data_IF_300813307556
#
_entry.id   IF_300813307556
#
_cell.length_a   1.000
_cell.length_b   1.000
_cell.length_c   1.000
_cell.angle_alpha   90.00
_cell.angle_beta   90.00
_cell.angle_gamma   90.00
#
_symmetry.space_group_name_H-M   'P 1'
#
loop_
_entity.id
_entity.type
_entity.pdbx_description
1 polymer ?
#
# COMPACT_ATOMS: atom_id res chain seq x y z
N UNK A 1 6.41 -9.25 -6.46
CA UNK A 1 6.73 -10.73 -6.53
C UNK A 1 5.79 -11.87 -7.56
N UNK A 2 4.78 -11.38 -7.68
CA UNK A 2 3.86 -12.22 -9.20
C UNK A 2 4.25 -11.90 -10.33
N UNK A 3 4.62 -10.72 -10.56
CA UNK A 3 5.33 -10.50 -12.00
C UNK A 3 6.62 -11.47 -12.59
N UNK A 4 7.24 -11.57 -11.30
CA UNK A 4 8.70 -12.05 -11.29
C UNK A 4 8.32 -13.80 -11.90
N UNK A 5 7.59 -14.25 -11.21
CA UNK A 5 6.65 -15.65 -10.89
C UNK A 5 6.35 -16.02 -12.58
N UNK A 6 5.95 -15.04 -12.89
CA UNK A 6 5.17 -15.40 -14.31
C UNK A 6 6.20 -15.06 -15.68
N UNK A 7 7.20 -14.79 -15.18
CA UNK A 7 8.45 -14.60 -16.05
C UNK A 7 9.22 -15.57 -16.24
N UNK A 8 9.29 -16.29 -15.24
CA UNK A 8 10.68 -17.74 -14.91
C UNK A 8 10.88 -18.26 -15.65
N UNK A 9 10.33 -18.95 -16.76
CA UNK A 9 10.45 -19.68 -18.05
C UNK A 9 11.32 -18.87 -18.97
N UNK A 10 11.76 -17.58 -18.76
CA UNK A 10 12.47 -16.62 -19.67
C UNK A 10 13.64 -16.94 -19.37
N UNK A 11 13.38 -15.92 -18.06
CA UNK A 11 15.07 -16.22 -17.19
C UNK A 11 15.72 -17.37 -17.20
N UNK A 12 15.15 -18.85 -17.00
CA UNK A 12 15.66 -20.07 -16.97
C UNK A 12 16.43 -20.58 -18.28
N UNK A 13 15.03 -20.06 -19.68
CA UNK A 13 15.70 -20.19 -21.25
C UNK A 13 17.21 -19.20 -21.34
N UNK A 14 17.58 -18.45 -20.94
CA UNK A 14 18.98 -17.29 -20.78
C UNK A 14 19.76 -17.63 -19.95
N UNK A 15 19.13 -18.35 -19.21
CA UNK A 15 20.20 -18.41 -17.80
C UNK A 15 20.69 -17.48 -17.37
N UNK A 16 19.74 -16.36 -17.09
CA UNK A 16 19.85 -15.31 -16.44
C UNK A 16 19.84 -15.72 -15.33
N UNK A 17 19.49 -16.40 -14.22
CA UNK A 17 19.21 -16.71 -12.59
C UNK A 17 20.72 -15.92 -11.51
N UNK A 18 21.87 -15.94 -12.68
CA UNK A 18 22.45 -15.06 -11.55
C UNK A 18 22.48 -13.72 -11.37
N UNK A 19 22.33 -13.25 -13.25
CA UNK A 19 22.31 -11.45 -12.67
C UNK A 19 20.80 -11.24 -12.07
N UNK A 20 19.60 -12.41 -12.68
CA UNK A 20 18.37 -11.71 -11.83
C UNK A 20 18.43 -11.77 -10.30
N UNK A 21 19.30 -12.81 -9.21
CA UNK A 21 19.44 -13.03 -8.26
C UNK A 21 19.95 -11.89 -7.73
N UNK A 22 20.70 -11.43 -8.36
CA UNK A 22 21.58 -9.80 -7.92
C UNK A 22 20.69 -9.00 -8.05
N UNK A 23 19.67 -8.51 -8.86
CA UNK A 23 19.27 -7.61 -8.44
C UNK A 23 17.48 -7.96 -7.65
N UNK A 24 17.17 -8.78 -7.31
CA UNK A 24 16.64 -9.41 -6.44
C UNK A 24 16.99 -8.63 -4.93
N UNK A 25 18.14 -9.25 -5.02
CA UNK A 25 18.76 -9.14 -3.38
C UNK A 25 18.92 -7.79 -3.25
N UNK A 26 19.44 -6.91 -3.77
CA UNK A 26 19.76 -5.31 -4.27
C UNK A 26 18.00 -4.73 -3.72
N UNK A 27 16.99 -5.37 -4.13
CA UNK A 27 15.85 -4.49 -4.29
C UNK A 27 15.29 -4.91 -2.27
N UNK A 28 15.54 -6.59 -2.14
CA UNK A 28 15.39 -6.97 -0.98
C UNK A 28 16.42 -5.81 0.03
N UNK A 29 17.63 -5.48 0.13
CA UNK A 29 18.76 -4.87 0.85
C UNK A 29 17.72 -3.47 0.82
N UNK A 30 16.88 -2.82 -0.41
CA UNK A 30 16.20 -1.50 0.16
C UNK A 30 15.05 -1.80 0.96
N UNK A 31 14.27 -2.74 0.41
CA UNK A 31 13.25 -2.96 1.56
C UNK A 31 13.09 -3.12 3.18
N UNK A 32 14.44 -4.42 3.20
CA UNK A 32 14.96 -4.53 4.63
C UNK A 32 15.33 -2.96 5.17
N UNK A 33 16.05 -2.12 4.69
CA UNK A 33 16.43 -0.85 5.19
C UNK A 33 15.41 -0.11 5.84
N UNK A 34 14.24 -0.11 5.03
CA UNK A 34 13.27 0.94 5.21
C UNK A 34 12.55 -0.17 6.22
N UNK A 35 11.47 -1.29 6.38
CA UNK A 35 11.44 -2.26 7.27
C UNK A 35 12.30 -1.87 8.78
N UNK A 36 13.86 -2.05 8.53
CA UNK A 36 14.39 -1.83 9.66
C UNK A 36 14.46 -0.43 10.48
N UNK A 37 14.13 0.99 9.52
CA UNK A 37 14.17 2.04 10.31
C UNK A 37 12.64 1.97 10.77
N UNK A 38 11.19 1.58 10.11
CA UNK A 38 9.80 1.31 10.98
C UNK A 38 10.36 1.03 12.36
N UNK A 39 11.02 -0.60 12.44
CA UNK A 39 11.00 -1.45 13.65
C UNK A 39 11.92 -0.32 14.41
N UNK A 40 12.78 0.63 14.24
CA UNK A 40 13.49 0.91 15.01
C UNK A 40 12.57 2.03 15.49
N UNK A 41 11.87 2.64 14.72
CA UNK A 41 11.57 3.94 15.24
C UNK A 41 9.74 3.45 16.21
N UNK A 42 9.24 2.23 16.13
CA UNK A 42 8.62 1.61 17.16
C UNK A 42 9.01 0.86 18.30
N UNK A 43 10.42 0.36 18.47
CA UNK A 43 10.89 0.68 19.31
C UNK A 43 11.39 1.59 20.39
N UNK A 44 11.49 2.72 19.46
CA UNK A 44 11.93 3.96 20.64
C UNK A 44 10.27 4.56 20.65
N UNK A 45 9.68 4.37 20.04
CA UNK A 45 7.84 4.68 20.91
C UNK A 45 7.85 3.70 22.16
N UNK A 46 8.24 2.91 21.76
CA UNK A 46 7.49 1.48 23.30
C UNK A 46 8.77 1.57 24.18
N UNK A 47 10.11 1.95 23.62
CA UNK A 47 10.90 2.45 24.80
C UNK A 47 10.62 2.99 25.54
N UNK A 48 10.19 4.60 24.73
CA UNK A 48 10.17 5.77 25.99
C UNK A 48 8.71 5.59 26.74
N UNK A 49 7.68 5.08 25.95
CA UNK A 49 6.35 4.03 26.95
C UNK A 49 6.57 3.59 28.24
N UNK A 50 8.28 3.30 28.38
CA UNK A 50 8.64 2.07 29.60
C UNK A 50 9.33 3.27 30.56
N UNK A 51 9.83 4.32 29.82
CA UNK A 51 10.99 4.90 30.01
C UNK A 51 10.68 6.44 31.01
N UNK A 52 9.06 6.55 30.18
CA UNK A 52 8.31 7.92 30.60
C UNK A 52 7.51 8.10 31.69
N UNK A 53 7.19 7.23 32.69
CA UNK A 53 7.11 7.32 33.96
C UNK A 53 7.76 7.63 34.86
N UNK A 54 9.04 7.36 35.22
CA UNK A 54 10.59 7.56 35.71
C UNK A 54 10.99 8.50 35.67
N UNK A 55 10.63 9.37 33.98
CA UNK A 55 11.15 11.07 33.90
C UNK A 55 9.86 11.23 34.33
N UNK A 56 8.82 11.36 34.01
CA UNK A 56 8.15 12.35 34.81
C UNK A 56 7.91 12.77 35.79
N UNK A 57 8.08 11.89 36.95
CA UNK A 57 8.93 11.74 38.22
C UNK A 57 9.75 12.85 38.96
N UNK A 58 10.85 12.26 38.18
CA UNK A 58 12.08 13.13 38.18
C UNK A 58 11.67 14.35 37.80
N UNK A 59 11.40 14.79 36.47
CA UNK A 59 11.34 16.45 36.20
C UNK A 59 10.23 16.53 37.40
N UNK A 60 9.18 16.20 37.70
CA UNK A 60 8.59 16.61 38.45
C UNK A 60 9.05 17.11 39.52
N UNK A 61 9.77 16.17 40.63
CA UNK A 61 10.92 16.40 41.77
C UNK A 61 11.52 18.01 41.22
N UNK A 62 12.29 17.59 40.22
CA UNK A 62 13.57 18.99 39.68
C UNK A 62 12.92 20.46 39.54
N UNK A 63 11.53 20.17 38.68
CA UNK A 63 10.41 21.16 38.85
C UNK A 63 10.27 21.81 40.07
N UNK A 64 10.01 21.13 40.69
CA UNK A 64 9.54 21.73 42.37
C UNK A 64 11.14 22.52 43.17
N UNK A 65 11.64 21.45 42.88
CA UNK A 65 12.95 21.73 43.91
C UNK A 65 13.62 23.54 43.09
N UNK A 66 13.50 23.21 41.89
CA UNK A 66 13.39 24.68 41.11
C UNK A 66 13.07 25.77 41.32
N UNK A 67 11.51 26.05 41.47
CA UNK A 67 10.29 26.98 41.79
C UNK A 67 10.47 27.50 43.46
N UNK A 68 11.61 26.10 44.41
CA UNK A 68 11.95 26.60 45.56
C UNK A 68 10.86 26.30 46.37
N UNK A 69 9.78 25.80 45.89
CA UNK A 69 8.77 24.98 46.94
C UNK A 69 8.73 23.85 48.03
N UNK A 70 8.50 23.91 49.14
CA UNK A 70 8.38 22.61 49.84
C UNK A 70 7.57 20.95 48.68
N UNK A 71 8.85 20.23 48.71
CA UNK A 71 8.15 19.17 48.63
C UNK A 71 7.32 18.20 49.13
N UNK A 72 5.77 18.06 49.01
CA UNK A 72 4.91 16.96 49.63
C UNK A 72 4.85 16.19 48.57
N UNK A 73 4.34 14.87 49.64
CA UNK A 73 4.33 13.61 48.87
C UNK A 73 2.98 13.39 48.26
N UNK A 74 1.66 14.41 49.03
CA UNK A 74 0.41 14.76 48.21
C UNK A 74 0.75 15.12 47.11
N UNK A 75 0.93 16.06 46.53
CA UNK A 75 1.70 16.67 44.94
C UNK A 75 2.46 15.61 44.20
N UNK A 76 3.07 15.14 44.68
CA UNK A 76 3.82 14.25 43.83
C UNK A 76 2.88 12.88 43.68
N UNK A 77 1.91 12.27 44.57
CA UNK A 77 1.06 11.35 44.05
C UNK A 77 -0.20 11.54 43.25
N UNK A 78 -0.59 13.08 43.71
CA UNK A 78 -1.44 13.52 42.37
C UNK A 78 -0.99 13.71 40.75
N UNK A 79 0.02 14.30 40.54
CA UNK A 79 0.79 14.27 39.58
C UNK A 79 1.10 12.97 38.89
N UNK A 80 1.82 11.69 39.53
CA UNK A 80 1.84 10.89 39.43
C UNK A 80 -0.02 9.86 38.74
N UNK A 81 -0.78 10.00 39.40
CA UNK A 81 -1.69 9.66 39.42
C UNK A 81 -2.69 10.32 37.65
N UNK A 82 -2.42 11.61 37.82
CA UNK A 82 -2.34 12.22 36.68
C UNK A 82 -1.81 12.00 35.39
N UNK A 83 -0.79 11.42 35.69
CA UNK A 83 0.60 11.47 34.31
C UNK A 83 -0.10 9.95 34.23
N UNK A 84 -0.62 8.89 34.80
CA UNK A 84 -1.41 7.82 34.68
C UNK A 84 -2.47 7.81 33.89
N UNK A 85 -3.49 8.78 34.19
CA UNK A 85 -4.33 8.82 33.17
C UNK A 85 -4.44 9.27 31.93
N UNK A 86 -3.53 9.85 31.65
CA UNK A 86 -3.04 10.45 30.57
C UNK A 86 -2.07 9.83 29.81
N UNK A 87 -1.62 9.14 30.26
CA UNK A 87 -0.50 8.13 29.52
C UNK A 87 -0.72 7.17 28.32
N UNK A 88 -1.99 6.31 28.64
CA UNK A 88 -2.10 6.01 27.48
C UNK A 88 -2.88 6.15 26.20
N UNK A 89 -3.66 7.79 26.45
CA UNK A 89 -4.10 8.51 25.67
C UNK A 89 -3.10 9.43 24.55
N UNK A 90 -2.02 9.57 25.01
CA UNK A 90 -1.08 10.59 24.58
C UNK A 90 0.06 9.50 24.26
N UNK A 91 0.41 8.11 24.65
CA UNK A 91 1.63 7.76 24.29
C UNK A 91 1.07 6.72 23.25
N UNK A 92 0.03 6.11 23.32
CA UNK A 92 -0.16 5.23 22.71
C UNK A 92 -1.44 5.21 21.26
N UNK A 93 -2.73 5.83 21.56
CA UNK A 93 -3.71 6.24 20.93
C UNK A 93 -3.25 7.43 19.75
N UNK A 94 -2.30 8.18 20.44
CA UNK A 94 -2.08 9.34 19.14
C UNK A 94 -1.54 8.63 18.22
N UNK A 95 0.00 8.14 18.56
CA UNK A 95 0.45 7.73 17.32
C UNK A 95 0.25 6.45 16.67
N UNK A 96 -0.59 5.80 17.37
CA UNK A 96 -1.74 5.13 16.08
C UNK A 96 -2.85 5.88 15.69
N UNK A 97 -3.66 6.28 16.05
CA UNK A 97 -4.17 7.57 15.21
C UNK A 97 -3.48 8.20 14.12
N UNK A 98 -2.10 8.66 14.03
CA UNK A 98 -1.51 9.15 13.03
C UNK A 98 -1.16 8.56 12.06
N UNK A 99 -1.01 7.10 12.06
CA UNK A 99 -0.61 6.19 11.45
C UNK A 99 -1.76 5.70 10.62
N UNK A 100 -2.75 5.52 11.04
CA UNK A 100 -4.32 5.48 10.27
C UNK A 100 -4.51 6.50 9.28
N UNK A 101 -4.18 7.42 10.02
CA UNK A 101 -4.65 8.75 9.05
C UNK A 101 -3.68 8.96 8.07
N UNK A 102 -2.31 8.71 7.93
CA UNK A 102 -1.63 8.79 6.23
C UNK A 102 -2.26 7.66 6.20
N UNK A 103 -2.14 6.21 6.52
CA UNK A 103 -2.56 5.31 5.56
C UNK A 103 -3.92 5.53 4.96
N UNK A 104 -5.23 6.26 5.42
CA UNK A 104 -5.85 6.32 4.61
C UNK A 104 -6.23 7.11 4.07
N UNK A 105 -4.95 8.33 4.12
CA UNK A 105 -4.78 9.80 2.94
C UNK A 105 -4.65 8.73 2.07
N UNK A 106 -3.13 8.33 1.80
CA UNK A 106 -2.68 7.32 1.08
C UNK A 106 -4.11 6.43 -0.14
N UNK A 107 -4.75 5.68 0.93
CA UNK A 107 -5.82 5.19 0.37
C UNK A 107 -6.75 5.80 -0.61
N UNK A 108 -7.67 6.70 0.12
CA UNK A 108 -8.32 7.98 -0.42
C UNK A 108 -7.30 8.31 -1.81
N UNK A 109 -6.42 9.45 -1.61
CA UNK A 109 -5.53 9.58 -2.84
C UNK A 109 -5.78 8.01 -4.12
N UNK A 110 -5.31 7.18 -3.87
CA UNK A 110 -5.54 6.22 -4.67
C UNK A 110 -6.81 5.96 -5.42
N UNK A 111 -7.54 5.51 -4.69
CA UNK A 111 -9.56 5.52 -5.22
C UNK A 111 -9.45 6.03 -6.12
N UNK A 112 -8.97 8.21 -5.62
CA UNK A 112 -9.59 9.08 -6.17
C UNK A 112 -8.93 8.85 -7.75
N UNK A 113 -7.46 8.75 -7.57
CA UNK A 113 -6.85 8.46 -8.82
C UNK A 113 -7.74 7.61 -9.69
N UNK A 114 -7.79 6.52 -9.13
CA UNK A 114 -8.95 5.63 -10.23
C UNK A 114 -10.06 5.93 -10.79
N UNK A 115 -10.84 6.78 -9.87
CA UNK A 115 -12.11 7.56 -10.57
C UNK A 115 -12.05 8.25 -11.36
N UNK A 116 -11.06 8.95 -11.27
CA UNK A 116 -10.39 10.29 -12.34
C UNK A 116 -10.00 9.83 -13.71
N UNK A 117 -9.60 8.23 -13.85
CA UNK A 117 -9.37 8.10 -15.39
C UNK A 117 -10.53 8.05 -16.21
N UNK A 118 -9.66 8.43 -17.68
CA UNK A 118 -10.87 8.34 -18.66
C UNK A 118 -11.33 7.15 -18.63
N UNK A 119 -12.79 7.11 -18.75
CA UNK A 119 -13.36 5.90 -19.06
C UNK A 119 -13.23 5.40 -20.17
N UNK A 120 -12.92 4.49 -20.71
CA UNK A 120 -12.45 3.39 -22.08
C UNK A 120 -13.60 3.66 -23.29
N UNK A 121 -14.62 4.61 -23.44
CA UNK A 121 -15.67 5.17 -24.06
C UNK A 121 -15.36 5.22 -25.57
N UNK A 122 -13.73 5.27 -25.92
CA UNK A 122 -13.10 5.55 -27.34
C UNK A 122 -13.19 4.36 -27.89
N UNK A 123 -12.86 3.45 -27.81
CA UNK A 123 -12.68 2.47 -28.14
C UNK A 123 -13.64 1.00 -28.32
N UNK A 124 -14.42 1.03 -26.95
CA UNK A 124 -16.22 0.91 -27.67
C UNK A 124 -17.18 1.62 -28.34
N UNK A 125 -17.13 3.01 -28.43
CA UNK A 125 -17.48 3.22 -29.56
C UNK A 125 -17.24 3.10 -30.71
N UNK A 126 -16.00 2.95 -31.21
CA UNK A 126 -15.12 3.12 -32.03
C UNK A 126 -15.80 1.35 -32.55
N UNK A 127 -15.23 0.33 -31.96
CA UNK A 127 -15.94 -1.37 -32.15
C UNK A 127 -17.55 -1.29 -32.22
N UNK A 128 -18.38 -0.03 -31.66
CA UNK A 128 -19.59 -0.54 -31.92
C UNK A 128 -20.23 0.60 -33.02
N UNK A 129 -19.40 1.02 -33.31
CA UNK A 129 -19.78 1.81 -34.86
C UNK A 129 -19.31 0.69 -36.36
N UNK A 130 -17.72 -0.06 -36.03
CA UNK A 130 -17.69 -0.75 -36.81
C UNK A 130 -18.70 -1.97 -36.78
N UNK A 131 -19.50 -2.21 -35.74
CA UNK A 131 -21.00 -3.61 -35.75
C UNK A 131 -21.69 -2.94 -36.23
N UNK A 132 -22.43 -1.68 -36.50
CA UNK A 132 -23.48 -0.87 -36.56
C UNK A 132 -23.50 -0.60 -38.74
N UNK A 133 -21.88 -0.31 -39.08
CA UNK A 133 -22.01 -0.59 -40.45
C UNK A 133 -21.74 -1.92 -41.17
N UNK A 134 -21.48 -3.23 -40.27
CA UNK A 134 -21.82 -4.23 -41.23
C UNK A 134 -20.80 -4.64 -42.27
N UNK A 135 -19.48 -3.63 -41.90
CA UNK A 135 -17.95 -4.06 -42.61
C UNK A 135 -17.79 -4.73 -41.47
N UNK A 136 -16.99 -6.22 -42.32
CA UNK A 136 -16.05 -7.29 -41.14
C UNK A 136 -14.94 -6.80 -42.17
N UNK A 137 -14.30 -6.14 -41.27
CA UNK A 137 -12.61 -5.70 -41.68
C UNK A 137 -12.42 -6.44 -40.54
N UNK A 138 -10.97 -6.94 -41.30
CA UNK A 138 -9.87 -7.90 -40.36
C UNK A 138 -9.27 -7.13 -39.46
N UNK A 139 -9.63 -7.59 -38.44
CA UNK A 139 -8.31 -6.87 -37.22
C UNK A 139 -7.29 -7.69 -37.08
N UNK A 140 -5.52 -7.20 -37.38
CA UNK A 140 -4.41 -7.67 -37.31
C UNK A 140 -4.01 -7.96 -35.96
N UNK A 141 -3.76 -9.02 -35.52
CA UNK A 141 -3.99 -9.53 -34.46
C UNK A 141 -2.51 -9.31 -34.57
N UNK A 142 -2.35 -8.53 -32.89
CA UNK A 142 -1.40 -7.70 -32.61
C UNK A 142 0.04 -8.29 -31.68
N UNK A 143 -0.51 -9.20 -31.59
CA UNK A 143 0.56 -10.31 -30.82
C UNK A 143 1.31 -11.22 -32.15
N UNK A 144 0.60 -11.57 -32.57
CA UNK A 144 0.91 -13.32 -33.43
C UNK A 144 1.42 -12.82 -35.33
N UNK A 145 0.94 -11.48 -35.87
CA UNK A 145 1.00 -11.29 -37.32
C UNK A 145 0.76 -12.17 -37.95
N UNK A 146 -0.54 -12.99 -37.97
CA UNK A 146 -1.26 -13.92 -38.57
C UNK A 146 -2.92 -12.93 -38.48
N UNK A 147 -3.29 -13.16 -40.11
CA UNK A 147 -4.53 -12.58 -40.17
C UNK A 147 -5.97 -13.55 -39.89
N UNK A 148 -6.48 -13.45 -38.80
CA UNK A 148 -7.42 -13.99 -38.28
C UNK A 148 -8.96 -13.38 -38.48
N UNK A 149 -9.66 -14.18 -39.23
CA UNK A 149 -10.97 -13.46 -39.17
C UNK A 149 -12.26 -14.06 -37.77
N UNK A 150 -12.54 -12.99 -37.17
CA UNK A 150 -13.11 -13.08 -35.84
C UNK A 150 -14.86 -12.52 -36.29
N UNK A 151 -15.46 -13.64 -36.83
CA UNK A 151 -17.16 -13.06 -36.47
C UNK A 151 -17.57 -13.05 -35.27
N UNK A 152 -17.64 -11.93 -34.73
CA UNK A 152 -18.67 -11.65 -33.41
C UNK A 152 -20.23 -12.10 -33.73
N UNK A 153 -20.50 -12.98 -33.84
CA UNK A 153 -22.16 -13.05 -33.78
C UNK A 153 -22.64 -12.95 -32.21
N UNK A 154 -23.58 -11.57 -32.26
CA UNK A 154 -24.44 -12.22 -31.43
C UNK A 154 -25.63 -12.38 -31.43
N UNK A 155 -25.99 -13.17 -30.98
CA UNK A 155 -27.35 -13.90 -30.72
C UNK A 155 -27.95 -13.15 -29.54
N UNK A 156 -29.17 -12.96 -29.56
CA UNK A 156 -29.43 -11.51 -28.63
C UNK A 156 -30.73 -12.73 -27.73
N UNK A 157 -30.22 -13.78 -27.46
CA UNK A 157 -30.96 -14.84 -26.35
C UNK A 157 -29.29 -15.32 -25.06
N UNK A 158 -28.72 -15.14 -25.62
CA UNK A 158 -27.95 -16.20 -24.28
C UNK A 158 -26.38 -15.11 -24.52
N UNK A 159 -25.99 -14.64 -23.22
CA UNK A 159 -24.42 -13.86 -22.70
C UNK A 159 -23.52 -15.24 -22.38
N UNK A 160 -23.40 -16.08 -24.02
CA UNK A 160 -22.46 -17.12 -23.99
C UNK A 160 -21.39 -16.84 -25.19
N UNK A 161 -20.34 -16.20 -25.22
CA UNK A 161 -19.32 -15.82 -25.90
C UNK A 161 -18.71 -17.40 -26.48
N UNK A 162 -19.43 -18.24 -27.29
CA UNK A 162 -18.94 -19.43 -28.06
C UNK A 162 -17.92 -18.92 -28.93
N UNK A 163 -16.42 -19.57 -29.07
CA UNK A 163 -15.79 -18.85 -30.11
C UNK A 163 -15.82 -20.43 -30.98
N UNK A 164 -16.49 -20.65 -32.19
CA UNK A 164 -16.71 -21.00 -32.77
C UNK A 164 -15.36 -21.21 -34.14
N UNK A 165 -14.24 -21.74 -33.51
CA UNK A 165 -13.36 -21.91 -34.56
C UNK A 165 -13.22 -22.67 -35.99
N UNK A 166 -13.47 -22.16 -36.56
CA UNK A 166 -14.07 -23.08 -38.20
C UNK A 166 -12.94 -22.93 -38.67
N UNK A 167 -11.94 -24.27 -38.77
CA UNK A 167 -10.77 -24.48 -39.25
C UNK A 167 -10.95 -24.32 -41.25
#
# INVERSE_FOLDING_TARGET
MNEILNGIRVIKMYAWEGAFSEVVADLRRREMSKVRANAVFQSLVMGLFWSSGKLIVLFAVLCFILTGNDLSAERIFVATALYNACRLPVTLFLPFSLQFFFEVRVSVRRVQAFLELEEFSSYVHEALTYIKDGSAQFVPNLETGENEVCFFFLDNSNYYSNVAVVN
#
